data_IF_797186878133
#
_entry.id   IF_797186878133
#
_cell.length_a   1.000
_cell.length_b   1.000
_cell.length_c   1.000
_cell.angle_alpha   90.00
_cell.angle_beta   90.00
_cell.angle_gamma   90.00
#
_symmetry.space_group_name_H-M   'P 1'
#
loop_
_entity.id
_entity.type
_entity.pdbx_description
1 polymer ?
#
# COMPACT_ATOMS: atom_id res chain seq x y z
N UNK A 1 -20.78 1.88 -4.45
CA UNK A 1 -20.95 0.71 -3.84
C UNK A 1 -19.97 -0.13 -4.84
N UNK A 2 -19.51 -0.20 -6.34
CA UNK A 2 -18.89 -0.75 -6.78
C UNK A 2 -17.07 -0.80 -6.69
N UNK A 3 -16.99 0.84 -6.42
CA UNK A 3 -15.42 1.36 -6.67
C UNK A 3 -15.16 0.60 -5.07
N UNK A 4 -15.70 0.14 -4.14
CA UNK A 4 -15.35 0.44 -2.49
C UNK A 4 -15.34 -1.25 -2.55
N UNK A 5 -16.06 -2.04 -2.97
CA UNK A 5 -15.87 -3.39 -3.78
C UNK A 5 -14.85 -4.03 -4.76
N UNK A 6 -14.21 -3.11 -5.52
CA UNK A 6 -12.58 -3.14 -6.06
C UNK A 6 -11.45 -2.92 -4.98
N UNK A 7 -11.82 -1.80 -4.31
CA UNK A 7 -10.65 -1.32 -2.86
C UNK A 7 -10.16 -2.61 -2.30
N UNK A 8 -11.46 -3.22 -1.40
CA UNK A 8 -11.79 -4.35 -0.90
C UNK A 8 -10.91 -5.56 -1.72
N UNK A 9 -11.08 -5.89 -2.95
CA UNK A 9 -10.57 -6.78 -3.55
C UNK A 9 -9.17 -6.77 -3.75
N UNK A 10 -8.89 -5.30 -4.32
CA UNK A 10 -7.25 -4.87 -4.13
C UNK A 10 -6.29 -5.54 -2.82
N UNK A 11 -7.41 -4.93 -2.23
CA UNK A 11 -6.41 -5.46 -0.30
C UNK A 11 -6.56 -6.92 0.07
N UNK A 12 -7.37 -8.02 -1.20
CA UNK A 12 -7.63 -9.49 -0.55
C UNK A 12 -6.99 -10.29 -1.74
N UNK A 13 -6.75 -9.77 -2.99
CA UNK A 13 -5.84 -10.31 -4.39
C UNK A 13 -4.85 -10.34 -4.34
N UNK A 14 -4.45 -9.19 -4.25
CA UNK A 14 -2.95 -8.80 -4.56
C UNK A 14 -1.43 -9.92 -4.18
N UNK A 15 -0.79 -10.30 -4.79
CA UNK A 15 -0.26 -11.67 -5.04
C UNK A 15 0.75 -10.73 -3.35
N UNK A 16 0.85 -12.22 -2.59
CA UNK A 16 1.48 -12.17 -1.39
C UNK A 16 2.85 -11.82 -1.97
N UNK A 17 4.46 -11.01 -1.11
CA UNK A 17 3.99 -10.45 0.03
C UNK A 17 3.46 -8.90 -0.19
N UNK A 18 3.11 -8.23 -1.16
CA UNK A 18 3.28 -7.27 -1.07
C UNK A 18 1.36 -6.73 -0.61
N UNK A 19 0.70 -7.78 -0.69
CA UNK A 19 -0.74 -8.04 0.52
C UNK A 19 -0.79 -7.62 1.85
N UNK A 20 0.34 -8.66 2.27
CA UNK A 20 0.69 -8.45 3.67
C UNK A 20 1.14 -7.12 4.48
N UNK A 21 1.88 -6.79 3.23
CA UNK A 21 2.52 -5.63 3.44
C UNK A 21 2.06 -4.39 3.65
N UNK A 22 0.61 -4.28 2.62
CA UNK A 22 0.04 -2.96 2.55
C UNK A 22 -1.20 -3.65 3.76
N UNK A 23 -1.49 -4.35 3.97
CA UNK A 23 -2.79 -4.72 5.45
C UNK A 23 -2.23 -4.39 6.56
N UNK A 24 -0.68 -4.88 6.78
CA UNK A 24 0.10 -4.53 7.90
C UNK A 24 0.27 -2.97 8.31
N UNK A 25 0.78 -2.34 7.06
CA UNK A 25 1.10 -0.88 6.76
C UNK A 25 -0.09 -0.11 7.13
N UNK A 26 -1.34 -0.63 6.71
CA UNK A 26 -2.64 0.71 7.06
C UNK A 26 -3.43 0.05 8.55
N UNK A 27 -2.55 -1.02 9.14
CA UNK A 27 -3.25 -1.12 10.87
C UNK A 27 -2.26 -0.49 11.30
N UNK A 28 -0.59 -0.89 11.09
CA UNK A 28 0.07 0.29 11.98
C UNK A 28 -0.14 1.66 12.40
N UNK A 29 -0.48 2.17 11.06
CA UNK A 29 -0.68 3.43 10.84
C UNK A 29 -1.87 3.79 11.37
N UNK A 30 -2.95 2.93 11.46
CA UNK A 30 -4.25 2.94 12.40
C UNK A 30 -4.28 3.01 13.41
N UNK A 31 -3.62 2.01 13.74
CA UNK A 31 -3.92 1.91 15.19
C UNK A 31 -2.58 3.21 15.83
N UNK A 32 -1.19 3.08 15.51
CA UNK A 32 -0.09 3.87 16.18
C UNK A 32 -0.25 5.02 16.12
N UNK A 33 -0.73 6.05 15.14
CA UNK A 33 -0.75 7.40 15.13
C UNK A 33 -2.16 7.86 16.04
N UNK A 34 -3.10 7.63 15.40
CA UNK A 34 -4.10 7.78 16.68
C UNK A 34 -3.86 7.85 17.91
N UNK A 35 -3.76 6.16 18.44
CA UNK A 35 -2.86 5.84 19.55
C UNK A 35 -2.03 7.31 20.71
N UNK A 36 -0.99 7.36 19.76
CA UNK A 36 0.32 8.11 19.73
C UNK A 36 -0.50 9.83 19.89
N UNK A 37 -0.91 10.14 19.36
CA UNK A 37 -1.54 11.64 19.59
C UNK A 37 -2.46 11.57 20.82
N UNK A 38 -3.64 10.41 20.74
CA UNK A 38 -4.47 10.25 21.57
C UNK A 38 -3.77 9.92 23.30
N UNK A 39 -3.02 9.67 23.39
CA UNK A 39 -1.97 9.50 24.80
C UNK A 39 -1.14 10.82 25.09
N UNK A 40 -1.08 11.46 23.74
CA UNK A 40 -0.27 12.97 24.03
C UNK A 40 1.62 12.06 24.13
N UNK A 41 1.58 10.50 23.89
CA UNK A 41 3.25 10.38 23.69
C UNK A 41 3.33 10.23 22.03
N UNK A 42 4.05 11.26 21.81
CA UNK A 42 4.30 11.47 20.39
C UNK A 42 5.18 10.26 19.36
N UNK A 43 6.10 9.61 20.58
CA UNK A 43 6.91 9.11 20.19
C UNK A 43 6.42 7.51 19.70
N UNK A 44 5.02 7.09 19.87
CA UNK A 44 4.10 6.19 19.54
C UNK A 44 3.25 6.52 18.41
N UNK A 45 3.03 7.62 18.51
CA UNK A 45 2.75 8.04 16.83
C UNK A 45 3.83 7.98 15.77
N UNK A 46 4.81 8.20 15.76
CA UNK A 46 6.37 8.52 15.32
C UNK A 46 6.65 7.12 14.98
N UNK A 47 6.94 5.95 15.66
CA UNK A 47 6.94 4.33 15.95
C UNK A 47 5.56 3.88 14.83
N UNK A 48 4.36 3.85 15.31
CA UNK A 48 3.49 3.56 14.21
C UNK A 48 3.74 4.38 12.70
N UNK A 49 3.84 5.31 12.42
CA UNK A 49 4.47 6.08 11.03
C UNK A 49 6.00 5.37 10.33
N UNK A 50 6.79 5.21 11.36
CA UNK A 50 7.88 4.66 10.36
C UNK A 50 7.52 2.98 10.37
N UNK A 51 6.97 2.26 11.38
CA UNK A 51 7.05 1.16 10.83
C UNK A 51 5.62 0.74 9.60
N UNK A 52 4.96 1.40 9.48
CA UNK A 52 3.86 1.70 8.34
C UNK A 52 4.69 1.47 7.26
N UNK A 53 5.57 2.95 7.02
CA UNK A 53 6.38 3.41 5.92
C UNK A 53 7.28 2.05 5.70
N UNK A 54 7.65 1.46 6.54
CA UNK A 54 8.84 -0.03 5.87
C UNK A 54 7.55 -0.92 5.56
N UNK A 55 6.60 -1.13 5.90
CA UNK A 55 5.54 -1.59 5.45
C UNK A 55 5.10 -1.41 4.05
N UNK A 56 4.81 -0.13 3.70
CA UNK A 56 4.60 0.22 2.56
C UNK A 56 5.78 0.19 1.49
N UNK A 57 7.12 0.58 2.07
CA UNK A 57 7.95 0.32 1.26
C UNK A 57 8.63 -0.93 0.37
N UNK A 58 8.32 -2.22 1.45
CA UNK A 58 8.42 -3.93 0.66
C UNK A 58 7.28 -4.02 0.11
N UNK A 59 6.42 -3.29 0.37
CA UNK A 59 5.00 -3.80 -0.06
C UNK A 59 4.95 -3.47 -1.85
N UNK A 60 5.64 -1.92 -1.96
CA UNK A 60 5.58 -1.05 -2.90
C UNK A 60 7.03 -1.52 -3.99
N UNK A 61 8.41 -2.06 -3.62
CA UNK A 61 8.89 -3.26 -3.88
C UNK A 61 8.71 -4.55 -4.42
N UNK A 62 8.04 -5.31 -3.73
CA UNK A 62 6.90 -6.48 -4.50
C UNK A 62 6.06 -6.40 -5.34
N UNK A 63 5.34 -5.32 -5.88
CA UNK A 63 4.68 -5.18 -6.61
C UNK A 63 5.63 -4.46 -7.82
N UNK A 64 6.84 -3.49 -7.44
CA UNK A 64 7.41 -3.04 -8.78
C UNK A 64 8.27 -4.64 -8.94
N UNK A 65 9.05 -5.98 -8.29
CA UNK A 65 9.53 -6.92 -8.74
C UNK A 65 8.13 -7.81 -9.71
N UNK A 66 7.20 -7.70 -9.11
CA UNK A 66 6.08 -9.03 -9.93
C UNK A 66 4.87 -7.83 -10.44
N UNK A 67 5.12 -7.47 -11.31
CA UNK A 67 4.92 -6.12 -12.19
C UNK A 67 3.51 -6.72 -12.50
N UNK A 68 3.68 -8.21 -13.70
CA UNK A 68 3.00 -9.04 -14.28
C UNK A 68 1.66 -9.59 -13.43
N UNK A 69 1.85 -10.32 -12.19
CA UNK A 69 1.25 -10.90 -11.15
C UNK A 69 0.56 -9.43 -10.22
N UNK A 70 0.84 -8.74 -10.03
CA UNK A 70 -0.11 -7.05 -9.71
C UNK A 70 -0.71 -6.25 -10.56
N UNK A 71 -0.02 -6.39 -11.92
CA UNK A 71 -1.38 -5.64 -13.31
C UNK A 71 -2.19 -6.84 -13.60
N UNK A 72 -2.20 -8.19 -13.54
CA UNK A 72 -3.16 -8.74 -13.66
C UNK A 72 -4.28 -8.79 -13.03
N UNK A 73 -3.99 -8.39 -11.52
CA UNK A 73 -4.97 -8.12 -10.36
C UNK A 73 -5.50 -7.02 -10.51
N UNK A 74 -5.05 -5.91 -10.46
CA UNK A 74 -5.28 -4.55 -11.02
C UNK A 74 -6.69 -4.09 -12.39
N UNK A 75 -5.78 -4.88 -13.26
CA UNK A 75 -6.52 -5.02 -14.43
C UNK A 75 -7.78 -5.96 -14.41
N UNK A 76 -7.91 -6.66 -13.81
CA UNK A 76 -8.99 -7.66 -13.05
C UNK A 76 -10.29 -6.42 -12.73
N UNK A 77 -10.04 -6.20 -11.56
CA UNK A 77 -10.92 -4.94 -10.63
C UNK A 77 -10.76 -3.59 -11.18
N UNK A 78 -9.98 -3.32 -12.15
CA UNK A 78 -10.31 -1.95 -12.85
C UNK A 78 -11.57 -2.32 -14.17
N UNK A 79 -11.06 -3.31 -14.68
CA UNK A 79 -11.92 -3.79 -15.72
C UNK A 79 -13.88 -4.53 -14.78
N UNK A 80 -14.10 -4.68 -13.43
CA UNK A 80 -15.09 -5.26 -12.96
C UNK A 80 -15.52 -4.01 -12.23
N UNK A 81 -14.66 -2.58 -12.41
CA UNK A 81 -15.48 -1.46 -11.79
C UNK A 81 -15.80 -0.31 -13.14
N UNK A 82 -15.37 -1.10 -14.31
CA UNK A 82 -15.89 -0.47 -15.34
C UNK A 82 -17.27 -1.33 -16.28
N UNK A 83 -17.29 -2.64 -16.18
CA UNK A 83 -17.99 -3.87 -16.57
C UNK A 83 -17.69 -3.62 -17.89
N UNK A 84 -16.55 -3.72 -18.01
CA UNK A 84 -15.75 -4.44 -19.49
C UNK A 84 -15.61 -5.83 -18.86
N UNK A 85 -15.97 -6.55 -20.15
CA UNK A 85 -15.75 -8.52 -20.08
C UNK A 85 -14.12 -9.15 -20.20
N UNK A 86 -13.72 -9.82 -20.00
CA UNK A 86 -12.55 -10.16 -19.28
C UNK A 86 -11.86 -10.68 -20.48
N UNK A 87 -11.49 -9.90 -21.81
CA UNK A 87 -10.70 -10.40 -22.82
C UNK A 87 -9.08 -9.95 -22.69
N UNK A 88 -8.89 -10.81 -21.41
CA UNK A 88 -7.08 -10.67 -22.02
C UNK A 88 -6.30 -9.51 -20.73
N UNK A 89 -4.97 -10.22 -20.55
CA UNK A 89 -4.12 -9.27 -19.96
C UNK A 89 -3.78 -8.11 -21.33
N UNK A 90 -3.81 -6.81 -20.59
CA UNK A 90 -3.12 -5.97 -22.09
C UNK A 90 -1.65 -5.36 -21.39
N UNK A 91 -0.73 -6.23 -21.94
CA UNK A 91 0.78 -5.13 -21.38
C UNK A 91 0.26 -3.60 -21.41
N UNK A 92 -0.14 -2.73 -21.78
CA UNK A 92 -0.70 -1.23 -21.53
C UNK A 92 -0.47 -1.39 -20.28
N UNK A 93 -0.87 -1.96 -19.16
CA UNK A 93 -1.85 -2.12 -17.57
C UNK A 93 -0.11 -1.67 -17.08
N UNK A 94 0.72 -2.83 -17.64
CA UNK A 94 2.26 -2.87 -16.89
C UNK A 94 3.04 -1.32 -16.52
N UNK A 95 3.02 -0.37 -17.14
CA UNK A 95 3.70 0.80 -16.86
C UNK A 95 2.68 1.29 -15.24
N UNK A 96 1.66 1.79 -15.58
CA UNK A 96 0.86 2.40 -14.78
C UNK A 96 0.74 1.73 -13.05
N UNK A 97 1.15 -0.17 -13.33
CA UNK A 97 1.03 -0.78 -12.26
C UNK A 97 2.60 -0.78 -11.60
N UNK A 98 3.67 -0.76 -12.48
CA UNK A 98 5.27 -0.50 -11.67
C UNK A 98 4.73 1.04 -11.25
N UNK A 99 4.06 2.34 -11.79
CA UNK A 99 4.27 3.98 -11.50
C UNK A 99 3.55 3.44 -9.87
N UNK A 100 2.14 2.67 -9.66
CA UNK A 100 1.57 2.46 -8.62
C UNK A 100 3.08 1.90 -7.43
N UNK A 101 3.26 0.60 -7.84
CA UNK A 101 4.21 0.26 -6.94
C UNK A 101 5.56 0.95 -6.66
N UNK A 102 6.06 1.77 -7.26
CA UNK A 102 7.37 3.01 -7.47
C UNK A 102 6.52 4.21 -6.23
N UNK A 103 5.13 4.72 -6.67
CA UNK A 103 4.90 5.68 -5.61
C UNK A 103 4.46 5.11 -3.98
N UNK A 104 3.84 3.69 -4.00
CA UNK A 104 4.05 2.81 -2.39
C UNK A 104 5.55 2.88 -1.94
N UNK A 105 6.29 2.66 -2.61
CA UNK A 105 7.81 2.72 -2.12
C UNK A 105 8.30 4.10 -1.80
N UNK A 106 7.97 5.64 -2.40
CA UNK A 106 8.07 6.84 -2.33
C UNK A 106 7.51 7.02 -0.70
N UNK A 107 6.28 6.21 -0.96
CA UNK A 107 5.24 7.04 -0.02
C UNK A 107 6.15 6.23 1.18
N UNK A 108 6.19 5.03 1.28
CA UNK A 108 7.11 3.83 2.56
C UNK A 108 7.91 4.94 3.42
N UNK A 109 9.16 4.84 2.14
CA UNK A 109 10.40 5.67 2.44
C UNK A 109 10.33 7.16 3.51
N UNK A 110 8.79 7.84 2.86
CA UNK A 110 8.58 9.15 3.16
C UNK A 110 8.08 9.18 4.86
N UNK A 111 7.16 8.08 5.23
CA UNK A 111 6.78 7.90 6.57
C UNK A 111 7.98 6.94 6.86
N UNK A 112 8.53 6.10 6.73
CA UNK A 112 9.47 5.94 7.87
C UNK A 112 10.44 6.99 7.78
N UNK A 113 11.22 7.85 7.46
CA UNK A 113 12.01 8.76 7.07
C UNK A 113 11.10 9.87 8.51
N UNK A 114 10.11 10.12 7.75
CA UNK A 114 9.48 11.31 8.79
C UNK A 114 9.03 10.41 9.96
N UNK A 115 8.75 9.31 10.55
CA UNK A 115 8.59 8.43 11.58
C UNK A 115 9.85 8.43 12.55
N UNK A 116 10.82 7.81 11.77
CA UNK A 116 12.01 7.95 12.29
C UNK A 116 12.74 9.67 13.20
N UNK A 117 12.75 10.88 12.04
CA UNK A 117 12.91 12.10 12.38
C UNK A 117 12.19 12.54 13.82
N UNK A 118 10.65 12.35 13.54
CA UNK A 118 9.82 12.55 14.66
C UNK A 118 9.93 11.97 15.76
N UNK A 119 10.42 10.28 15.93
CA UNK A 119 11.09 9.72 16.84
C UNK A 119 11.96 10.25 18.06
N UNK A 120 13.02 10.76 16.71
CA UNK A 120 14.32 11.51 17.62
C UNK A 120 14.16 12.82 17.99
N UNK A 121 13.06 13.79 17.74
CA UNK A 121 12.77 14.76 18.10
C UNK A 121 11.76 15.36 18.62
N UNK A 122 10.97 14.23 19.11
CA UNK A 122 9.39 14.47 19.87
C UNK A 122 9.28 13.95 21.20
#
# INVERSE_FOLDING_TARGET
>A
MRTLRGFGRLLTELPQPARGGLQLGYLLFLAGLPFGIASGQLHFASLGAAASGVCFAVAGWCVFRNVRGAAAVWSAVYRESKGIPWDGFTNADMPTVRTLGFFYLLVGVWFTIGGVVGFLHG
#
